data_IF_218409230992
#
_entry.id   IF_218409230992
#
_cell.length_a   1.000
_cell.length_b   1.000
_cell.length_c   1.000
_cell.angle_alpha   90.00
_cell.angle_beta   90.00
_cell.angle_gamma   90.00
#
_symmetry.space_group_name_H-M   'P 1'
#
loop_
_entity.id
_entity.type
_entity.pdbx_description
1 polymer ?
#
# COMPACT_ATOMS: atom_id res chain seq x y z
N UNK A 1 -40.30 -36.68 -56.05
CA UNK A 1 -40.48 -35.20 -55.33
C UNK A 1 -41.04 -35.08 -54.46
N UNK A 2 -40.32 -34.78 -53.79
CA UNK A 2 -40.88 -34.31 -51.71
C UNK A 2 -41.65 -32.80 -51.81
N UNK A 3 -42.69 -32.92 -52.10
CA UNK A 3 -43.20 -31.12 -51.27
C UNK A 3 -43.43 -30.89 -50.00
N UNK A 4 -42.46 -30.22 -49.91
CA UNK A 4 -42.22 -29.52 -48.39
C UNK A 4 -43.81 -28.57 -48.80
N UNK A 5 -44.80 -28.67 -47.22
CA UNK A 5 -45.85 -28.14 -46.95
C UNK A 5 -45.14 -26.96 -46.72
N UNK A 6 -45.91 -25.72 -46.74
CA UNK A 6 -46.13 -23.84 -46.87
C UNK A 6 -45.85 -24.06 -45.76
N UNK A 7 -46.38 -24.33 -44.35
CA UNK A 7 -45.83 -24.85 -42.94
C UNK A 7 -44.48 -24.87 -42.49
N UNK A 8 -44.10 -25.64 -43.15
CA UNK A 8 -42.48 -26.32 -43.01
C UNK A 8 -41.72 -24.92 -43.00
N UNK A 9 -42.22 -24.86 -44.22
CA UNK A 9 -40.86 -23.51 -45.10
C UNK A 9 -40.79 -22.13 -44.57
N UNK A 10 -42.33 -21.72 -43.63
CA UNK A 10 -42.66 -20.75 -42.80
C UNK A 10 -42.41 -20.27 -41.65
N UNK A 11 -41.94 -22.21 -41.00
CA UNK A 11 -41.08 -22.47 -39.52
C UNK A 11 -40.14 -22.11 -39.23
N UNK A 12 -39.50 -22.95 -40.48
CA UNK A 12 -37.72 -22.75 -40.64
C UNK A 12 -37.57 -21.50 -40.75
N UNK A 13 -38.18 -20.24 -41.59
CA UNK A 13 -37.91 -18.99 -41.92
C UNK A 13 -38.14 -18.24 -40.41
N UNK A 14 -39.34 -18.31 -39.99
CA UNK A 14 -39.18 -17.80 -38.95
C UNK A 14 -38.24 -18.09 -37.25
N UNK A 15 -37.91 -19.37 -37.18
CA UNK A 15 -37.04 -20.29 -36.69
C UNK A 15 -35.57 -19.55 -37.39
N UNK A 16 -34.78 -19.42 -38.23
CA UNK A 16 -33.94 -18.85 -38.23
C UNK A 16 -33.48 -17.44 -38.38
N UNK A 17 -34.70 -16.99 -38.71
CA UNK A 17 -34.95 -15.40 -38.46
C UNK A 17 -34.58 -14.93 -36.80
N UNK A 18 -35.47 -15.40 -35.88
CA UNK A 18 -35.00 -15.34 -34.57
C UNK A 18 -33.73 -16.05 -34.32
N UNK A 19 -33.51 -16.98 -34.31
CA UNK A 19 -31.49 -17.42 -34.39
C UNK A 19 -30.95 -16.32 -34.73
N UNK A 20 -31.31 -15.81 -36.05
CA UNK A 20 -30.12 -14.96 -36.54
C UNK A 20 -30.02 -13.29 -35.84
N UNK A 21 -31.50 -13.19 -35.09
CA UNK A 21 -31.39 -11.82 -34.75
C UNK A 21 -30.75 -11.83 -33.54
N UNK A 22 -31.36 -13.07 -32.16
CA UNK A 22 -30.96 -13.16 -31.30
C UNK A 22 -29.13 -13.22 -31.18
N UNK A 23 -28.84 -14.37 -32.06
CA UNK A 23 -27.19 -14.82 -32.48
C UNK A 23 -26.71 -13.16 -32.39
N UNK A 24 -27.16 -12.02 -33.18
CA UNK A 24 -26.39 -11.08 -33.40
C UNK A 24 -26.68 -9.80 -32.45
N UNK A 25 -27.62 -9.73 -31.35
CA UNK A 25 -28.28 -9.97 -29.92
C UNK A 25 -27.30 -9.72 -29.38
N UNK A 26 -26.77 -11.02 -29.30
CA UNK A 26 -25.95 -11.52 -27.81
C UNK A 26 -24.68 -11.31 -28.31
N UNK A 27 -23.97 -11.27 -29.98
CA UNK A 27 -22.95 -11.00 -30.25
C UNK A 27 -22.67 -9.35 -30.01
N UNK A 28 -23.48 -8.56 -30.51
CA UNK A 28 -23.77 -6.47 -30.18
C UNK A 28 -23.58 -6.82 -28.38
N UNK A 29 -24.20 -7.44 -27.57
CA UNK A 29 -24.47 -7.34 -25.97
C UNK A 29 -22.65 -7.79 -25.87
N UNK A 30 -22.03 -9.01 -26.12
CA UNK A 30 -20.95 -9.02 -25.71
C UNK A 30 -19.71 -8.48 -26.59
N UNK A 31 -20.14 -7.78 -27.22
CA UNK A 31 -19.20 -6.23 -27.91
C UNK A 31 -19.28 -5.33 -26.97
N UNK A 32 -20.59 -4.65 -26.62
CA UNK A 32 -20.38 -3.92 -25.85
C UNK A 32 -19.93 -4.75 -24.54
N UNK A 33 -20.30 -5.73 -23.74
CA UNK A 33 -20.13 -5.86 -22.67
C UNK A 33 -17.82 -5.76 -22.62
N UNK A 34 -17.47 -6.24 -23.69
CA UNK A 34 -15.86 -6.17 -24.20
C UNK A 34 -15.04 -4.84 -24.57
N UNK A 35 -16.50 -3.84 -24.73
CA UNK A 35 -15.54 -2.18 -24.83
C UNK A 35 -15.54 -1.71 -23.97
N UNK A 36 -13.96 -1.80 -23.07
CA UNK A 36 -13.99 -1.32 -22.24
C UNK A 36 -13.63 0.24 -22.74
N UNK A 37 -14.83 1.25 -21.91
CA UNK A 37 -14.46 2.70 -22.25
C UNK A 37 -13.17 3.50 -22.08
N UNK A 38 -12.40 3.67 -23.32
CA UNK A 38 -11.57 4.55 -23.36
C UNK A 38 -11.08 6.03 -23.07
N UNK A 39 -12.32 6.40 -23.33
CA UNK A 39 -12.39 7.94 -23.28
C UNK A 39 -12.17 8.54 -21.70
N UNK A 40 -12.65 8.23 -21.08
CA UNK A 40 -12.25 8.41 -19.40
C UNK A 40 -10.96 7.80 -18.97
N UNK A 41 -10.52 9.27 -18.28
CA UNK A 41 -9.14 9.17 -17.62
C UNK A 41 -8.79 9.06 -16.07
N UNK A 42 -8.58 7.68 -16.11
CA UNK A 42 -8.07 7.20 -14.67
C UNK A 42 -6.56 6.54 -14.50
N UNK A 43 -5.93 7.61 -13.42
CA UNK A 43 -4.27 7.73 -13.37
C UNK A 43 -4.54 6.91 -11.85
N UNK A 44 -3.40 6.47 -11.44
CA UNK A 44 -2.73 5.96 -10.17
C UNK A 44 -1.46 6.18 -9.88
N UNK A 45 -1.10 7.31 -9.03
CA UNK A 45 0.42 7.87 -9.31
C UNK A 45 1.18 7.08 -7.85
N UNK A 46 2.08 6.38 -7.75
CA UNK A 46 2.54 6.70 -6.43
C UNK A 46 3.79 7.64 -6.61
N UNK A 47 4.14 8.54 -5.46
CA UNK A 47 5.38 9.14 -5.38
C UNK A 47 6.35 8.44 -4.28
N UNK A 48 7.56 8.49 -4.36
CA UNK A 48 8.68 7.95 -3.31
C UNK A 48 9.37 9.39 -2.87
N UNK A 49 9.54 9.71 -1.60
CA UNK A 49 10.29 10.77 -1.12
C UNK A 49 11.88 9.64 -0.59
N UNK A 50 13.05 9.95 -0.50
CA UNK A 50 13.79 8.88 -0.42
C UNK A 50 14.03 9.66 1.37
N UNK A 51 14.91 8.76 2.42
CA UNK A 51 15.03 9.36 4.04
C UNK A 51 16.22 10.15 3.56
N UNK A 52 16.49 11.18 4.77
CA UNK A 52 17.68 12.05 4.82
C UNK A 52 19.10 11.22 4.65
N UNK A 53 18.72 9.99 5.66
CA UNK A 53 20.25 9.40 5.55
C UNK A 53 19.33 7.77 5.00
N UNK A 54 19.82 6.93 3.99
CA UNK A 54 19.33 5.97 3.96
C UNK A 54 19.47 5.44 4.95
N UNK A 55 18.36 4.40 5.47
CA UNK A 55 18.24 2.98 6.27
C UNK A 55 19.06 1.96 5.90
N UNK A 56 20.33 1.66 6.89
CA UNK A 56 20.77 0.38 6.71
C UNK A 56 20.17 -0.87 7.02
N UNK A 57 19.78 -1.46 6.10
CA UNK A 57 19.06 -2.95 6.67
C UNK A 57 20.09 -3.92 7.00
N UNK A 58 21.29 -3.99 6.84
CA UNK A 58 22.12 -4.87 7.05
C UNK A 58 22.21 -5.78 8.63
N UNK A 59 21.93 -4.98 9.42
CA UNK A 59 22.15 -5.39 11.13
C UNK A 59 20.96 -4.55 11.94
N UNK A 60 20.50 -5.02 12.85
CA UNK A 60 19.75 -4.05 14.05
C UNK A 60 20.90 -3.17 14.17
N UNK A 61 22.13 -3.12 14.87
CA UNK A 61 22.89 -2.39 14.74
C UNK A 61 23.19 -1.09 13.82
N UNK A 62 23.12 -1.36 12.63
CA UNK A 62 23.38 -0.46 11.80
C UNK A 62 22.34 0.42 11.47
N UNK A 63 21.00 -0.51 11.35
CA UNK A 63 19.47 0.29 11.26
C UNK A 63 19.06 1.08 12.36
N UNK A 64 19.46 1.02 13.69
CA UNK A 64 19.53 1.67 14.82
C UNK A 64 20.52 3.36 14.27
N UNK A 65 21.60 2.87 13.95
CA UNK A 65 23.10 3.99 13.65
C UNK A 65 21.94 5.15 12.54
N UNK A 66 21.88 4.35 11.30
CA UNK A 66 21.57 5.19 10.26
C UNK A 66 20.20 5.81 10.58
N UNK A 67 19.08 5.24 11.26
CA UNK A 67 17.78 6.01 11.80
C UNK A 67 17.81 7.15 12.86
N UNK A 68 19.03 6.86 13.60
CA UNK A 68 19.35 7.51 14.58
C UNK A 68 20.14 9.06 13.69
N UNK A 69 21.08 8.91 12.82
CA UNK A 69 21.41 9.93 11.63
C UNK A 69 20.09 10.46 10.92
N UNK A 70 19.57 9.79 10.48
CA UNK A 70 18.78 10.16 9.99
C UNK A 70 18.05 11.31 10.48
N UNK A 71 17.44 11.35 11.63
CA UNK A 71 16.94 11.75 13.08
C UNK A 71 17.46 13.04 13.47
N UNK A 72 18.84 13.11 12.90
CA UNK A 72 19.53 13.66 13.62
C UNK A 72 19.90 14.78 12.73
N UNK A 73 20.34 14.48 11.66
CA UNK A 73 20.17 15.29 10.14
C UNK A 73 18.85 15.90 10.01
N UNK A 74 18.05 15.30 10.35
CA UNK A 74 16.52 16.12 10.67
C UNK A 74 16.51 17.07 11.42
N UNK A 75 17.11 17.21 12.36
CA UNK A 75 16.87 18.34 13.43
C UNK A 75 17.69 19.76 13.13
N UNK A 76 18.53 19.45 12.09
CA UNK A 76 19.23 20.48 11.27
C UNK A 76 18.34 21.07 9.65
N UNK A 77 17.88 20.41 9.11
CA UNK A 77 17.00 20.66 7.79
C UNK A 77 15.47 21.28 8.50
N UNK A 78 15.27 22.13 7.67
CA UNK A 78 13.46 22.74 7.51
C UNK A 78 12.41 21.98 7.28
N UNK A 79 12.99 20.50 6.33
CA UNK A 79 11.97 19.42 5.85
C UNK A 79 12.14 19.07 7.31
N UNK A 80 10.26 18.60 7.26
CA UNK A 80 10.33 17.71 8.96
C UNK A 80 9.87 16.17 8.79
N UNK A 81 10.43 15.91 7.26
CA UNK A 81 10.30 14.60 7.19
C UNK A 81 11.72 13.64 6.93
N UNK A 82 11.61 13.02 8.15
CA UNK A 82 13.05 12.58 8.57
C UNK A 82 13.00 11.18 8.28
N UNK A 83 11.95 10.45 7.54
CA UNK A 83 12.05 8.95 7.23
C UNK A 83 11.70 9.31 5.58
N UNK A 84 11.98 8.07 4.71
CA UNK A 84 11.27 8.38 3.72
C UNK A 84 9.76 7.60 3.55
N UNK A 85 8.99 8.16 2.62
CA UNK A 85 7.53 8.47 2.69
C UNK A 85 7.14 7.93 1.44
N UNK A 86 5.83 7.36 0.92
CA UNK A 86 5.04 7.42 -0.40
C UNK A 86 3.67 7.36 0.27
N UNK A 87 3.18 8.67 -1.13
CA UNK A 87 2.11 8.95 -0.84
C UNK A 87 1.52 8.56 -2.36
N UNK A 88 0.04 8.61 -2.59
CA UNK A 88 -0.78 8.36 -3.63
C UNK A 88 -1.56 9.83 -4.42
N UNK A 89 -1.31 9.48 -5.65
CA UNK A 89 -2.34 10.63 -6.37
C UNK A 89 -2.82 9.83 -7.45
N UNK A 90 -4.20 9.31 -7.09
CA UNK A 90 -5.76 9.14 -7.12
C UNK A 90 -6.70 10.33 -8.39
N UNK A 91 -6.03 10.11 -9.82
CA UNK A 91 -7.37 11.05 -10.65
C UNK A 91 -8.18 10.28 -11.29
N UNK A 92 -9.39 10.43 -11.03
CA UNK A 92 -10.64 9.74 -11.87
C UNK A 92 -11.53 10.33 -11.79
N UNK A 93 -11.99 10.10 -13.02
CA UNK A 93 -13.74 11.21 -13.05
C UNK A 93 -14.90 10.27 -12.35
N UNK A 94 -14.39 8.81 -11.57
CA UNK A 94 -15.21 8.39 -10.32
C UNK A 94 -14.97 9.08 -9.31
N UNK A 95 -14.62 10.49 -8.55
CA UNK A 95 -14.24 10.90 -7.31
C UNK A 95 -14.63 12.55 -8.21
N UNK A 96 -15.20 13.32 -7.28
CA UNK A 96 -15.51 14.91 -7.31
C UNK A 96 -13.72 15.43 -7.66
N UNK A 97 -13.08 15.00 -6.79
CA UNK A 97 -11.91 15.62 -6.96
C UNK A 97 -10.69 14.54 -6.69
N UNK A 98 -9.61 14.82 -7.15
CA UNK A 98 -8.38 14.30 -7.65
C UNK A 98 -8.04 13.62 -5.85
N UNK A 99 -7.90 12.41 -5.66
CA UNK A 99 -7.40 12.40 -4.18
C UNK A 99 -5.46 12.16 -3.82
N UNK A 100 -5.19 12.99 -3.42
CA UNK A 100 -3.78 13.00 -3.32
C UNK A 100 -3.63 13.07 -1.62
N UNK A 101 -2.70 11.90 -1.04
CA UNK A 101 -2.73 11.76 0.32
C UNK A 101 -1.29 10.51 0.41
N UNK A 102 -1.36 10.80 1.46
CA UNK A 102 0.21 9.65 2.30
C UNK A 102 -0.81 9.37 3.46
N UNK A 103 -0.14 8.08 4.54
CA UNK A 103 -0.58 8.19 5.36
C UNK A 103 0.55 8.23 6.69
N UNK A 104 0.32 8.52 7.93
CA UNK A 104 1.00 8.73 9.12
C UNK A 104 0.63 8.82 10.13
N UNK A 105 1.17 9.22 11.32
CA UNK A 105 0.71 9.30 12.59
C UNK A 105 0.17 10.54 13.19
N UNK A 106 -0.47 10.57 13.47
CA UNK A 106 -1.52 11.48 13.68
C UNK A 106 -0.86 12.49 14.66
N UNK A 107 -0.66 14.11 14.86
CA UNK A 107 -0.25 14.72 15.58
C UNK A 107 -0.19 14.44 16.81
N UNK A 108 0.78 14.77 17.86
CA UNK A 108 1.22 14.03 18.94
C UNK A 108 1.72 12.75 19.40
N UNK A 109 1.27 12.21 18.29
CA UNK A 109 2.25 10.84 18.42
C UNK A 109 3.52 11.25 18.26
N UNK A 110 4.54 10.19 19.57
CA UNK A 110 5.84 10.14 19.33
C UNK A 110 6.33 8.70 19.68
N UNK A 111 6.43 8.22 18.39
CA UNK A 111 7.09 6.88 18.18
C UNK A 111 8.70 6.35 18.73
N UNK A 112 9.20 7.73 18.77
CA UNK A 112 10.08 7.65 20.56
C UNK A 112 9.64 7.92 21.87
N UNK A 113 8.74 8.13 21.63
CA UNK A 113 8.50 7.69 23.71
C UNK A 113 7.77 6.43 23.68
N UNK A 114 7.66 5.77 22.33
CA UNK A 114 7.32 3.74 22.89
C UNK A 114 8.43 3.22 22.73
N UNK A 115 9.86 3.95 21.80
CA UNK A 115 10.76 3.18 22.00
C UNK A 115 12.10 3.72 23.44
N UNK A 116 11.78 4.98 23.86
CA UNK A 116 12.47 5.12 24.73
C UNK A 116 11.50 5.10 26.51
N UNK A 117 10.18 4.86 26.49
CA UNK A 117 9.56 4.99 28.01
C UNK A 117 9.18 3.46 28.33
N UNK A 118 8.81 3.24 26.89
CA UNK A 118 8.34 1.68 27.07
C UNK A 118 9.74 0.54 26.68
N UNK A 119 10.65 0.96 26.29
CA UNK A 119 11.42 -0.10 26.32
C UNK A 119 11.28 -1.06 24.92
N UNK A 120 10.10 -0.81 23.85
CA UNK A 120 10.17 -1.52 22.87
C UNK A 120 11.02 -2.31 22.20
N UNK A 121 12.24 -1.85 21.70
CA UNK A 121 13.31 -2.18 21.46
C UNK A 121 12.90 -2.15 19.71
N UNK A 122 13.48 -3.50 18.85
CA UNK A 122 13.02 -3.11 17.71
C UNK A 122 11.61 -3.15 17.77
N UNK A 123 10.28 -3.43 18.44
CA UNK A 123 8.74 -3.65 18.49
C UNK A 123 9.05 -2.98 17.93
N UNK A 124 9.66 -1.44 17.81
CA UNK A 124 8.74 -0.31 17.46
C UNK A 124 8.47 -0.45 16.03
N UNK A 125 9.23 -1.42 15.46
CA UNK A 125 8.65 -1.49 13.09
C UNK A 125 7.61 -1.81 13.71
N UNK A 126 7.18 -3.10 14.12
CA UNK A 126 5.53 -2.96 14.00
C UNK A 126 4.34 -2.27 14.98
N UNK A 127 4.84 -1.65 15.91
CA UNK A 127 4.42 -1.00 16.73
C UNK A 127 3.19 0.05 16.43
N UNK A 128 2.08 0.13 16.89
CA UNK A 128 1.09 0.55 16.86
C UNK A 128 0.36 2.15 17.30
N UNK A 129 0.17 2.84 16.60
CA UNK A 129 -0.58 3.94 17.35
C UNK A 129 -1.34 5.11 16.39
N UNK A 130 -1.82 6.02 16.58
CA UNK A 130 -2.99 6.53 16.11
C UNK A 130 -2.78 7.58 14.64
N UNK A 131 -3.41 6.86 13.78
CA UNK A 131 -2.56 7.12 12.48
C UNK A 131 -3.57 8.52 11.81
N UNK A 132 -3.52 8.88 10.55
CA UNK A 132 -4.29 9.78 9.81
C UNK A 132 -3.85 9.82 8.57
N UNK A 133 -4.41 10.10 7.00
CA UNK A 133 -4.35 10.60 5.94
C UNK A 133 -3.86 12.23 6.10
N UNK A 134 -2.84 12.25 5.35
CA UNK A 134 -2.19 13.67 5.23
C UNK A 134 -2.89 14.21 4.07
N UNK A 135 -3.08 15.78 4.63
CA UNK A 135 -3.77 16.69 4.26
C UNK A 135 -3.11 17.15 2.68
N UNK A 136 -4.16 17.23 1.74
CA UNK A 136 -3.79 17.72 0.01
C UNK A 136 -2.53 18.59 0.08
N UNK A 137 -2.96 19.94 0.48
CA UNK A 137 -1.96 21.22 0.75
C UNK A 137 -0.68 20.92 0.78
N UNK A 138 -0.84 19.78 2.18
CA UNK A 138 0.89 19.92 3.08
C UNK A 138 1.57 19.47 2.06
N UNK A 139 0.79 17.82 1.31
CA UNK A 139 1.30 17.55 0.05
C UNK A 139 1.88 17.96 -0.59
N UNK A 140 0.99 18.50 -1.79
CA UNK A 140 1.64 19.63 -2.74
C UNK A 140 2.71 20.75 -2.33
N UNK A 141 2.56 21.39 -1.45
CA UNK A 141 3.41 21.77 -0.87
C UNK A 141 5.17 21.50 -0.57
N UNK A 142 4.91 20.48 -0.34
CA UNK A 142 6.14 18.61 0.19
C UNK A 142 6.67 18.78 -1.42
N UNK A 143 5.64 18.45 -2.36
CA UNK A 143 6.06 17.93 -3.59
C UNK A 143 6.71 19.16 -3.75
N UNK A 144 7.03 20.18 -3.82
CA UNK A 144 7.31 21.45 -4.48
C UNK A 144 8.82 21.54 -3.41
N UNK A 145 8.63 21.16 -2.37
CA UNK A 145 9.86 21.35 -1.99
C UNK A 145 11.08 20.71 -2.13
N UNK A 146 10.74 19.41 -2.33
CA UNK A 146 11.50 17.80 -2.82
C UNK A 146 11.90 17.68 -4.15
N UNK A 147 10.48 18.04 -5.24
CA UNK A 147 11.06 18.67 -6.31
C UNK A 147 12.17 19.22 -6.77
N UNK A 148 12.65 20.85 -5.99
CA UNK A 148 13.32 21.55 -6.02
C UNK A 148 14.65 20.95 -5.75
N UNK A 149 14.92 20.12 -5.03
CA UNK A 149 16.06 19.45 -4.60
C UNK A 149 16.04 17.93 -4.72
N UNK A 150 15.60 17.53 -6.08
CA UNK A 150 15.64 16.32 -6.61
C UNK A 150 15.51 15.18 -6.18
N UNK A 151 14.67 15.31 -5.04
CA UNK A 151 14.37 14.32 -3.63
C UNK A 151 12.85 13.78 -3.34
N UNK A 152 12.47 13.76 -4.92
CA UNK A 152 11.13 12.84 -5.20
C UNK A 152 11.01 12.11 -6.52
N UNK A 153 10.43 10.81 -6.71
CA UNK A 153 10.12 10.72 -7.66
C UNK A 153 9.05 9.73 -7.94
N UNK A 154 8.78 9.51 -9.53
CA UNK A 154 7.07 9.06 -8.98
C UNK A 154 6.70 7.81 -10.19
N UNK A 155 6.13 7.09 -10.02
CA UNK A 155 5.52 6.15 -11.10
C UNK A 155 3.91 6.71 -11.42
N UNK A 156 3.59 6.73 -12.69
CA UNK A 156 2.12 6.56 -13.04
C UNK A 156 1.64 5.87 -13.66
N UNK A 157 0.51 5.01 -13.47
CA UNK A 157 -0.27 3.81 -13.71
C UNK A 157 -1.48 4.38 -14.51
N UNK A 158 -1.80 3.89 -15.98
CA UNK A 158 -2.79 4.42 -16.56
C UNK A 158 -3.74 3.06 -16.24
N UNK A 159 -4.95 3.21 -15.72
CA UNK A 159 -6.25 2.06 -15.52
C UNK A 159 -6.97 2.19 -15.86
N UNK A 160 -7.27 0.88 -16.34
CA UNK A 160 -9.29 0.63 -16.78
C UNK A 160 -10.24 0.97 -15.58
N UNK A 161 -11.00 1.27 -16.02
CA UNK A 161 -12.22 1.92 -15.52
C UNK A 161 -12.90 0.54 -13.49
N UNK A 162 -12.36 -0.65 -14.39
CA UNK A 162 -12.61 -1.62 -13.13
C UNK A 162 -11.57 -1.64 -12.44
N UNK A 163 -10.07 -1.57 -12.70
CA UNK A 163 -8.87 -1.24 -11.69
C UNK A 163 -9.41 0.14 -10.53
N UNK A 164 -9.80 1.16 -11.43
CA UNK A 164 -10.05 2.53 -10.50
C UNK A 164 -11.45 2.22 -9.84
N UNK A 165 -12.34 1.55 -10.24
CA UNK A 165 -13.73 1.25 -9.20
C UNK A 165 -12.96 1.05 -7.95
N UNK A 166 -12.03 -0.14 -8.08
CA UNK A 166 -11.59 -1.03 -6.85
C UNK A 166 -10.52 -0.28 -5.94
N UNK A 167 -9.46 0.57 -6.25
CA UNK A 167 -9.07 1.36 -5.83
C UNK A 167 -9.51 2.57 -4.95
N UNK A 168 -11.26 2.51 -6.25
CA UNK A 168 -12.14 3.99 -4.90
C UNK A 168 -12.85 2.99 -3.92
N UNK A 169 -13.23 1.51 -4.11
CA UNK A 169 -14.09 0.54 -2.75
C UNK A 169 -12.49 0.51 -1.80
N UNK A 170 -11.27 0.58 -2.70
CA UNK A 170 -10.10 0.23 -1.27
C UNK A 170 -10.47 1.63 -0.15
N UNK A 171 -10.14 3.03 -1.12
CA UNK A 171 -10.51 4.05 -0.38
C UNK A 171 -11.53 4.12 0.65
N UNK A 172 -12.58 3.98 0.46
CA UNK A 172 -14.03 4.04 0.97
C UNK A 172 -13.50 3.49 2.00
N UNK A 173 -13.23 1.61 2.01
CA UNK A 173 -13.32 1.04 2.93
C UNK A 173 -12.04 1.25 4.08
N UNK A 174 -11.14 1.78 3.28
CA UNK A 174 -9.96 2.16 4.68
C UNK A 174 -10.58 3.50 5.15
N UNK A 175 -11.28 4.30 4.96
CA UNK A 175 -11.21 5.42 5.50
C UNK A 175 -12.87 5.41 6.13
N UNK A 176 -13.53 4.50 6.04
CA UNK A 176 -15.02 4.35 6.67
C UNK A 176 -15.05 3.72 7.86
N UNK A 177 -15.97 4.97 8.58
CA UNK A 177 -15.69 4.35 9.82
C UNK A 177 -16.78 3.42 10.40
N UNK A 178 -16.34 1.77 10.96
CA UNK A 178 -17.69 1.39 11.73
C UNK A 178 -18.57 1.79 12.30
N UNK A 179 -19.51 1.59 12.53
CA UNK A 179 -20.84 1.35 13.49
C UNK A 179 -20.13 1.59 15.57
N UNK A 180 -19.06 1.59 15.47
CA UNK A 180 -17.98 1.63 16.72
C UNK A 180 -16.98 2.78 16.53
N UNK A 181 -17.65 3.54 15.85
CA UNK A 181 -16.33 4.86 15.55
C UNK A 181 -14.56 4.50 14.96
N UNK A 182 -14.74 3.40 14.71
CA UNK A 182 -13.45 2.94 13.97
C UNK A 182 -13.16 2.56 12.75
N UNK A 183 -12.44 3.52 12.17
CA UNK A 183 -11.89 3.70 10.47
C UNK A 183 -10.04 3.19 10.73
N UNK A 184 -10.07 2.01 9.94
CA UNK A 184 -8.42 1.70 9.49
C UNK A 184 -7.59 3.07 9.38
N UNK A 185 -7.87 3.81 8.61
CA UNK A 185 -7.33 4.99 8.86
C UNK A 185 -7.14 5.82 9.82
N UNK A 186 -7.67 5.59 11.18
CA UNK A 186 -7.44 5.86 12.23
C UNK A 186 -6.24 4.86 12.77
N UNK A 187 -5.33 4.14 12.57
CA UNK A 187 -4.44 3.55 13.38
C UNK A 187 -3.50 3.38 12.15
N UNK A 188 -2.14 3.49 12.76
CA UNK A 188 -0.69 3.45 11.69
C UNK A 188 -0.01 2.37 12.61
N UNK A 189 0.92 1.73 12.19
CA UNK A 189 1.73 0.91 12.18
C UNK A 189 2.76 -0.03 11.35
N UNK A 190 3.76 -0.03 11.09
CA UNK A 190 4.55 -0.76 10.18
C UNK A 190 4.54 -2.17 10.02
N UNK A 191 3.50 -2.86 10.43
CA UNK A 191 3.41 -4.42 10.77
C UNK A 191 1.80 -4.49 10.22
N UNK A 192 1.45 -3.44 9.78
CA UNK A 192 -0.49 -3.27 9.11
C UNK A 192 0.05 -3.77 7.58
N UNK A 193 -1.03 -4.38 6.91
CA UNK A 193 -1.21 -4.36 5.58
C UNK A 193 -2.40 -4.13 5.17
N UNK A 194 -2.99 -2.65 4.79
CA UNK A 194 -4.39 -1.97 5.10
C UNK A 194 -5.26 -3.05 3.70
N UNK A 195 -4.88 -3.77 3.07
CA UNK A 195 -5.90 -4.86 2.30
C UNK A 195 -6.43 -5.81 3.49
N UNK A 196 -5.68 -6.03 4.35
CA UNK A 196 -5.86 -6.99 5.62
C UNK A 196 -7.34 -6.33 6.32
N UNK A 197 -8.38 -7.02 6.66
CA UNK A 197 -9.53 -6.41 6.82
C UNK A 197 -9.67 -5.37 8.40
N UNK A 198 -10.22 -4.17 8.78
CA UNK A 198 -9.89 -3.73 9.69
C UNK A 198 -8.43 -3.74 10.35
N UNK A 199 -7.51 -3.40 9.30
CA UNK A 199 -5.74 -3.15 9.55
C UNK A 199 -5.57 -1.41 9.11
N UNK A 200 -5.11 -0.97 9.93
CA UNK A 200 -4.16 0.06 9.70
C UNK A 200 -3.30 0.35 7.86
N UNK A 201 -2.32 0.87 8.29
CA UNK A 201 -0.95 1.36 7.33
C UNK A 201 0.35 1.79 7.77
N UNK A 202 1.17 1.16 7.70
CA UNK A 202 2.59 1.96 6.98
C UNK A 202 2.01 3.10 6.38
N UNK A 203 3.23 3.87 5.92
CA UNK A 203 3.23 4.97 5.26
C UNK A 203 3.38 4.17 3.71
N UNK A 204 4.40 3.54 3.65
CA UNK A 204 4.54 2.63 2.32
C UNK A 204 3.75 1.45 1.83
N UNK A 205 2.64 1.01 3.12
CA UNK A 205 1.83 -0.21 2.76
C UNK A 205 0.87 0.01 2.19
N UNK A 206 0.64 1.62 2.57
CA UNK A 206 -0.72 2.50 2.44
C UNK A 206 -0.93 2.76 0.43
N UNK A 207 0.15 2.85 0.27
CA UNK A 207 0.57 3.29 -1.16
C UNK A 207 0.98 1.99 -2.13
N UNK A 208 1.63 1.30 -1.44
CA UNK A 208 1.79 -0.15 -2.26
C UNK A 208 0.82 -0.51 -2.55
N UNK A 209 -0.18 -0.92 -1.34
CA UNK A 209 -1.37 -1.87 -1.92
C UNK A 209 -2.36 -1.32 -2.46
N UNK A 210 -2.91 -0.48 -2.64
CA UNK A 210 -3.08 0.35 -3.80
C UNK A 210 -3.12 0.12 -4.92
N UNK A 211 -1.99 0.16 -5.46
CA UNK A 211 -1.12 -0.49 -6.51
C UNK A 211 -1.80 -2.08 -6.74
N UNK A 212 -1.89 -2.64 -5.40
CA UNK A 212 -2.07 -4.10 -5.17
C UNK A 212 -3.48 -4.54 -5.76
N UNK A 213 -4.19 -3.17 -5.50
CA UNK A 213 -6.07 -3.44 -5.51
C UNK A 213 -6.17 -2.96 -6.88
N UNK A 214 -5.64 -2.39 -7.43
CA UNK A 214 -5.70 -2.08 -8.79
C UNK A 214 -4.90 -3.22 -10.06
N UNK A 215 -4.40 -4.09 -9.31
CA UNK A 215 -3.72 -5.57 -10.01
C UNK A 215 -2.58 -5.32 -10.63
N UNK A 216 -2.08 -4.06 -10.13
CA UNK A 216 -0.43 -3.96 -10.35
C UNK A 216 0.06 -4.92 -9.76
N UNK A 217 1.83 -5.30 -10.18
CA UNK A 217 2.41 -6.37 -9.75
C UNK A 217 3.33 -5.44 -8.72
N UNK A 218 3.08 -6.07 -7.64
CA UNK A 218 3.95 -5.48 -6.75
C UNK A 218 4.81 -6.26 -5.99
N UNK A 219 5.34 -7.09 -6.67
CA UNK A 219 6.52 -8.07 -6.41
C UNK A 219 7.80 -7.80 -7.02
N UNK A 220 8.04 -6.78 -6.42
CA UNK A 220 9.54 -5.64 -6.30
C UNK A 220 10.09 -5.65 -5.30
N UNK A 221 11.64 -7.26 -5.21
CA UNK A 221 11.93 -7.43 -4.53
C UNK A 221 13.16 -6.11 -3.99
N UNK A 222 13.11 -5.40 -5.41
CA UNK A 222 14.33 -3.66 -5.00
C UNK A 222 13.79 -2.91 -4.74
N UNK A 223 12.26 -3.09 -4.19
CA UNK A 223 11.44 -1.81 -3.22
C UNK A 223 11.28 -2.41 -1.71
N UNK A 224 11.50 -3.84 -1.47
CA UNK A 224 11.42 -4.72 -0.42
C UNK A 224 11.98 -5.02 0.94
N UNK A 225 12.66 -4.71 1.93
CA UNK A 225 13.13 -5.20 2.83
C UNK A 225 12.29 -6.22 3.51
N UNK A 226 13.21 -7.23 3.78
CA UNK A 226 13.18 -8.63 4.20
C UNK A 226 14.02 -8.97 5.20
N UNK A 227 13.50 -8.95 6.84
CA UNK A 227 14.30 -9.46 8.09
C UNK A 227 13.73 -10.06 8.79
N UNK A 228 13.97 -11.00 9.46
CA UNK A 228 13.92 -11.61 10.75
C UNK A 228 14.26 -10.89 12.22
N UNK A 229 13.32 -10.08 12.58
CA UNK A 229 13.63 -9.74 14.12
C UNK A 229 13.95 -10.22 14.98
N UNK A 230 15.28 -10.62 15.85
CA UNK A 230 15.12 -11.83 16.88
C UNK A 230 13.94 -10.90 17.85
N UNK A 231 13.30 -11.88 18.71
CA UNK A 231 12.39 -11.84 19.56
C UNK A 231 13.39 -11.25 21.15
N UNK A 232 14.35 -11.57 21.16
CA UNK A 232 15.17 -11.21 22.35
C UNK A 232 15.46 -9.32 21.89
N UNK A 233 15.33 -8.89 21.03
CA UNK A 233 15.41 -7.52 20.59
C UNK A 233 13.82 -6.46 20.65
N UNK A 234 12.89 -7.54 20.71
CA UNK A 234 11.48 -6.97 20.49
C UNK A 234 10.92 -6.64 22.17
N UNK A 235 10.60 -6.05 22.60
CA UNK A 235 10.02 -4.96 24.02
C UNK A 235 8.51 -5.07 24.18
N UNK A 236 8.33 -4.25 25.62
CA UNK A 236 7.20 -3.82 25.99
C UNK A 236 5.99 -4.78 26.06
N UNK A 237 4.34 -4.80 25.59
CA UNK A 237 3.48 -5.45 25.45
C UNK A 237 3.57 -6.39 24.23
N UNK A 238 4.48 -6.24 23.29
CA UNK A 238 4.35 -7.07 22.64
C UNK A 238 5.63 -8.81 22.93
N UNK A 239 6.08 -8.31 23.84
CA UNK A 239 6.54 -9.57 24.44
C UNK A 239 6.94 -9.95 25.80
N UNK A 240 5.64 -9.91 26.86
CA UNK A 240 5.80 -10.16 28.24
C UNK A 240 6.05 -8.96 29.01
N UNK A 241 6.08 -7.63 28.97
CA UNK A 241 6.73 -6.45 29.19
C UNK A 241 8.42 -6.68 29.71
N UNK A 242 9.09 -7.05 28.71
CA UNK A 242 10.47 -7.33 28.10
C UNK A 242 11.43 -6.01 28.25
N UNK A 243 12.13 -5.39 28.71
CA UNK A 243 12.39 -4.39 28.57
C UNK A 243 14.11 -4.26 27.76
N UNK A 244 14.15 -3.99 26.06
CA UNK A 244 15.24 -3.80 25.67
C UNK A 244 15.66 -2.94 25.71
N UNK A 245 17.55 -2.81 25.61
CA UNK A 245 18.06 -1.75 26.26
C UNK A 245 18.53 -1.56 24.80
N UNK A 246 18.82 -0.37 24.32
CA UNK A 246 19.61 0.09 23.20
C UNK A 246 20.96 -0.24 23.03
N UNK A 247 21.41 -0.59 23.85
CA UNK A 247 22.85 -1.16 23.80
C UNK A 247 22.66 -2.72 23.39
N UNK A 248 21.86 -3.48 23.44
CA UNK A 248 21.74 -4.87 23.39
C UNK A 248 20.98 -4.65 21.67
N UNK A 249 20.61 -3.36 21.30
CA UNK A 249 20.24 -3.70 19.94
C UNK A 249 22.05 -3.55 18.90
N UNK A 250 22.37 -2.22 19.81
CA UNK A 250 23.89 -1.49 19.37
C UNK A 250 24.63 -2.95 18.97
N UNK A 251 24.64 -4.14 20.13
CA UNK A 251 25.77 -5.12 19.60
C UNK A 251 25.09 -6.18 18.87
N UNK A 252 24.29 -5.74 18.21
CA UNK A 252 23.43 -6.95 17.43
C UNK A 252 23.95 -6.88 15.56
N UNK A 253 25.22 -7.34 15.30
CA UNK A 253 25.53 -6.83 13.88
C UNK A 253 24.94 -8.21 12.58
N UNK A 254 24.49 -9.23 13.30
CA UNK A 254 23.06 -9.94 12.36
C UNK A 254 21.69 -10.16 12.80
N UNK A 255 20.86 -9.97 11.75
CA UNK A 255 19.81 -10.22 11.94
C UNK A 255 19.18 -12.15 12.33
N UNK A 256 18.32 -12.58 12.88
CA UNK A 256 17.94 -14.16 13.11
C UNK A 256 18.00 -14.66 11.69
N UNK A 257 18.81 -15.62 11.14
CA UNK A 257 19.04 -16.44 10.39
C UNK A 257 17.65 -17.18 10.11
N UNK A 258 16.67 -17.50 11.22
CA UNK A 258 15.56 -17.68 10.38
C UNK A 258 14.89 -19.16 11.37
N UNK A 259 16.24 -20.23 11.79
CA UNK A 259 16.12 -21.03 12.46
C UNK A 259 15.00 -21.16 13.86
N UNK A 260 14.29 -21.81 14.55
CA UNK A 260 13.40 -21.88 15.62
C UNK A 260 12.03 -22.02 14.99
N UNK A 261 11.55 -21.36 15.84
CA UNK A 261 9.77 -20.99 15.79
C UNK A 261 9.38 -19.20 15.76
N UNK A 262 8.52 -19.37 14.14
CA UNK A 262 7.84 -17.85 13.55
C UNK A 262 7.35 -17.31 15.30
N UNK A 263 7.54 -15.96 15.78
CA UNK A 263 6.81 -15.34 16.88
C UNK A 263 7.11 -15.49 18.07
N UNK A 264 8.20 -16.93 18.34
CA UNK A 264 8.80 -17.31 20.00
C UNK A 264 10.35 -16.74 19.37
N UNK A 265 10.76 -17.27 18.49
CA UNK A 265 12.60 -17.03 18.43
C UNK A 265 12.53 -15.71 17.76
N UNK A 266 11.96 -15.19 16.65
CA UNK A 266 12.25 -14.12 15.81
C UNK A 266 10.63 -13.86 15.12
N UNK A 267 9.95 -12.48 14.76
CA UNK A 267 9.11 -11.95 13.88
C UNK A 267 9.81 -12.01 12.22
N UNK A 268 9.67 -12.66 11.13
CA UNK A 268 9.36 -12.07 10.15
C UNK A 268 9.02 -10.42 9.95
N UNK A 269 9.67 -9.74 9.54
CA UNK A 269 9.51 -8.19 9.10
C UNK A 269 9.67 -7.94 7.83
N UNK A 270 8.51 -6.95 7.11
CA UNK A 270 8.67 -6.45 6.00
C UNK A 270 8.04 -5.38 5.51
N UNK A 271 9.02 -4.36 4.53
CA UNK A 271 8.32 -3.12 4.20
C UNK A 271 8.91 -3.19 3.18
N UNK A 272 8.18 -1.65 2.48
CA UNK A 272 8.60 -1.54 1.02
C UNK A 272 9.38 -0.10 1.63
N UNK A 273 10.55 0.11 1.22
CA UNK A 273 11.53 1.07 1.72
C UNK A 273 11.43 2.43 0.37
N UNK A 274 10.85 3.43 0.96
CA UNK A 274 10.73 4.67 -0.29
C UNK A 274 12.01 4.71 -0.44
N UNK A 275 13.25 4.97 0.23
CA UNK A 275 14.46 5.36 -0.90
C UNK A 275 14.75 4.03 -1.36
N UNK A 276 14.61 2.80 -2.22
CA UNK A 276 14.73 1.55 -2.46
C UNK A 276 13.40 1.78 -3.83
N UNK A 277 12.53 2.23 -3.77
CA UNK A 277 11.91 2.77 -4.47
C UNK A 277 12.02 3.93 -5.37
N UNK A 278 12.50 5.02 -5.12
CA UNK A 278 13.26 6.22 -5.32
C UNK A 278 14.37 6.00 -6.25
N UNK A 279 15.25 4.91 -5.39
CA UNK A 279 16.63 4.89 -6.29
C UNK A 279 15.81 3.60 -7.50
N UNK A 280 14.92 2.91 -7.38
CA UNK A 280 14.44 2.26 -8.62
C UNK A 280 14.17 2.91 -9.90
N UNK A 281 13.09 4.03 -9.57
CA UNK A 281 12.71 4.88 -10.28
C UNK A 281 13.68 5.27 -11.02
N UNK A 282 14.62 5.93 -10.66
CA UNK A 282 15.68 6.69 -10.86
C UNK A 282 16.36 5.94 -11.99
N UNK A 283 16.88 4.20 -11.98
CA UNK A 283 17.64 4.07 -12.20
C UNK A 283 16.71 3.07 -13.70
N UNK A 284 15.69 2.58 -13.61
CA UNK A 284 15.05 2.10 -14.67
C UNK A 284 14.52 3.18 -15.63
N UNK A 285 14.21 4.61 -15.55
CA UNK A 285 14.29 5.50 -16.38
C UNK A 285 15.32 5.53 -17.23
N UNK A 286 16.33 5.00 -16.59
CA UNK A 286 18.20 4.71 -17.92
C UNK A 286 17.85 3.65 -18.64
N UNK A 287 17.57 2.67 -18.05
CA UNK A 287 17.26 1.54 -18.90
C UNK A 287 16.31 1.59 -19.57
N UNK A 288 15.21 2.33 -19.79
CA UNK A 288 14.37 2.14 -20.61
C UNK A 288 13.24 1.13 -21.22
N UNK A 289 13.07 -0.07 -20.05
CA UNK A 289 12.60 -1.55 -20.06
C UNK A 289 11.07 -1.43 -19.72
N UNK A 290 10.32 -1.57 -20.43
CA UNK A 290 8.73 -1.97 -19.66
C UNK A 290 7.81 -0.55 -19.58
N UNK A 291 8.38 0.75 -18.51
CA UNK A 291 7.79 1.32 -18.26
C UNK A 291 8.69 3.24 -19.18
N UNK A 292 7.55 3.89 -19.53
CA UNK A 292 8.22 4.94 -20.40
C UNK A 292 8.57 6.10 -19.35
N UNK A 293 10.43 6.83 -19.51
CA UNK A 293 9.98 7.91 -18.49
C UNK A 293 9.26 8.77 -19.33
N UNK A 294 9.02 9.39 -17.73
CA UNK A 294 8.24 11.00 -18.21
C UNK A 294 8.66 11.86 -17.38
N UNK A 295 8.25 13.16 -17.22
CA UNK A 295 8.62 14.42 -16.35
C UNK A 295 7.75 15.07 -16.00
N UNK A 296 7.39 15.16 -14.60
CA UNK A 296 6.20 15.97 -14.12
C UNK A 296 6.71 17.07 -12.92
N UNK A 297 6.28 18.62 -13.76
CA UNK A 297 6.68 19.43 -13.02
C UNK A 297 8.54 19.24 -12.20
N UNK A 298 9.43 19.27 -13.67
CA UNK A 298 10.65 18.94 -12.70
C UNK A 298 10.94 17.90 -11.74
N UNK A 299 9.89 16.77 -11.65
CA UNK A 299 9.80 15.41 -10.80
C UNK A 299 10.25 13.85 -11.70
N UNK A 300 11.34 13.49 -11.82
CA UNK A 300 11.42 12.10 -12.78
C UNK A 300 10.21 11.32 -12.23
N UNK A 301 9.68 10.83 -13.16
CA UNK A 301 8.80 9.55 -13.34
C UNK A 301 8.71 8.35 -14.28
N UNK A 302 7.81 7.35 -14.19
CA UNK A 302 7.56 6.61 -15.00
C UNK A 302 6.30 6.15 -15.14
N UNK A 303 5.98 6.22 -16.83
CA UNK A 303 4.67 5.75 -17.16
C UNK A 303 4.28 4.32 -17.95
N UNK A 304 3.27 4.01 -16.98
CA UNK A 304 2.60 2.21 -17.96
C UNK A 304 1.27 2.53 -17.81
N UNK A 305 0.62 1.80 -18.95
CA UNK A 305 -0.14 1.51 -19.71
C UNK A 305 -1.07 0.61 -19.33
N UNK A 306 -1.27 0.29 -17.87
CA UNK A 306 -2.53 -0.84 -16.93
C UNK A 306 -3.63 -1.15 -17.73
N UNK A 307 -3.92 -0.60 -18.61
CA UNK A 307 -5.68 -0.67 -18.92
C UNK A 307 -5.82 -2.10 -19.49
N UNK A 308 -5.23 -2.94 -19.70
CA UNK A 308 -5.19 -4.76 -20.29
C UNK A 308 -4.75 -5.45 -19.27
N UNK A 309 -4.45 -5.15 -17.91
CA UNK A 309 -4.74 -6.04 -17.10
C UNK A 309 -5.95 -6.16 -16.39
N UNK A 310 -5.52 -7.25 -16.84
CA UNK A 310 -7.38 -8.09 -16.01
C UNK A 310 -7.46 -8.98 -14.32
N UNK A 311 -8.08 -8.12 -13.56
CA UNK A 311 -8.55 -8.61 -12.42
C UNK A 311 -9.76 -9.71 -12.21
N UNK A 312 -9.31 -10.92 -11.34
CA UNK A 312 -10.15 -11.35 -10.83
C UNK A 312 -11.66 -11.13 -10.51
N UNK A 313 -12.98 -10.59 -11.20
CA UNK A 313 -14.13 -10.58 -10.23
C UNK A 313 -14.24 -11.11 -8.60
N UNK A 314 -13.63 -12.35 -8.92
CA UNK A 314 -13.45 -12.90 -7.20
C UNK A 314 -12.48 -12.42 -5.92
N UNK A 315 -11.50 -11.95 -6.82
CA UNK A 315 -10.30 -11.09 -6.25
C UNK A 315 -10.64 -10.28 -4.87
N UNK A 316 -10.91 -10.48 -3.67
CA UNK A 316 -11.97 -9.16 -2.94
C UNK A 316 -10.69 -7.90 -2.90
N UNK A 317 -11.23 -6.89 -2.23
CA UNK A 317 -10.58 -5.47 -2.10
C UNK A 317 -9.73 -5.54 -1.13
N UNK A 318 -10.52 -6.17 -0.08
CA UNK A 318 -10.14 -6.57 1.07
C UNK A 318 -10.04 -7.96 1.63
N UNK A 319 -8.46 -8.88 2.33
CA UNK A 319 -8.77 -10.20 2.10
C UNK A 319 -8.78 -10.25 3.97
N UNK A 320 -8.74 -11.36 4.63
CA UNK A 320 -8.53 -12.05 5.89
C UNK A 320 -7.33 -12.18 5.85
N UNK A 321 -6.27 -11.43 6.81
CA UNK A 321 -4.92 -11.71 7.27
C UNK A 321 -5.30 -13.33 7.59
N UNK A 322 -3.81 -14.22 6.70
CA UNK A 322 -3.95 -15.24 6.99
C UNK A 322 -2.67 -15.89 8.28
N UNK A 323 -2.00 -14.98 8.28
CA UNK A 323 -0.91 -15.09 9.78
C UNK A 323 -0.56 -13.58 10.06
N UNK A 324 -1.06 -14.24 11.88
CA UNK A 324 -0.17 -12.83 12.67
C UNK A 324 0.90 -12.80 13.45
N UNK A 325 1.42 -11.49 14.20
CA UNK A 325 2.51 -11.13 14.40
C UNK A 325 2.07 -10.76 16.05
N UNK A 326 2.73 -10.73 16.60
CA UNK A 326 2.59 -10.16 18.48
C UNK A 326 2.19 -8.55 18.43
N UNK A 327 2.49 -7.95 16.79
CA UNK A 327 2.03 -6.66 16.84
C UNK A 327 0.33 -6.98 16.27
N UNK A 328 0.09 -7.32 16.04
CA UNK A 328 -1.55 -8.06 15.27
C UNK A 328 -2.03 -8.46 16.29
N UNK A 329 -1.71 -9.30 17.04
CA UNK A 329 -2.24 -10.06 18.18
C UNK A 329 -2.65 -8.60 19.54
N UNK A 330 -1.75 -7.95 19.94
CA UNK A 330 -1.81 -6.89 20.36
C UNK A 330 -2.37 -5.81 20.12
N UNK A 331 -2.27 -5.64 18.93
CA UNK A 331 -3.53 -4.68 18.04
C UNK A 331 -5.43 -5.02 18.34
N UNK A 332 -5.26 -6.52 17.80
CA UNK A 332 -6.92 -7.17 18.09
C UNK A 332 -7.20 -7.17 19.08
N UNK A 333 -6.67 -7.23 20.29
CA UNK A 333 -6.69 -7.70 21.71
C UNK A 333 -7.18 -5.92 22.16
N UNK A 334 -6.80 -4.79 22.02
CA UNK A 334 -7.07 -3.80 22.17
C UNK A 334 -8.43 -2.87 21.69
N UNK A 335 -8.15 -3.19 20.84
CA UNK A 335 -9.16 -2.16 19.91
C UNK A 335 -10.76 -3.12 19.75
N UNK A 336 -10.63 -4.29 19.84
CA UNK A 336 -12.02 -5.27 19.22
C UNK A 336 -12.04 -5.62 20.48
N UNK A 337 -11.10 -6.51 21.50
CA UNK A 337 -11.40 -7.09 22.66
C UNK A 337 -11.73 -6.41 23.95
N UNK A 338 -10.73 -5.90 23.77
CA UNK A 338 -10.54 -4.71 25.33
C UNK A 338 -11.96 -3.56 25.15
N UNK A 339 -11.93 -3.18 23.81
CA UNK A 339 -13.16 -2.17 23.62
C UNK A 339 -14.30 -1.84 24.00
N UNK A 340 -14.72 -3.15 23.58
CA UNK A 340 -16.41 -3.63 24.46
C UNK A 340 -16.51 -3.37 26.27
N UNK A 341 -15.25 -3.22 26.53
CA UNK A 341 -15.71 -3.45 28.55
C UNK A 341 -15.64 -2.01 28.71
N UNK A 342 -15.10 -0.61 28.31
CA UNK A 342 -15.37 0.14 28.55
C UNK A 342 -16.49 1.52 28.58
N UNK A 343 -17.40 0.43 27.47
CA UNK A 343 -18.92 1.21 27.01
C UNK A 343 -19.75 0.82 27.89
N UNK A 344 -19.99 0.49 29.06
CA UNK A 344 -20.64 0.23 30.03
C UNK A 344 -20.83 1.58 31.02
#
# INVERSE_FOLDING_TARGET
>A
MNRSSPFTILFLTICFFLFFNTGRALSAALQQAGRHDTSSVHELTIYAIPSLVELDWDSPSSLLKSAANSFFVGMFVKTRQRIGHIFIEFKTPLLDSVFLSGFTTAPGENMGTLAMKEHVGLGILGATVKGRLENRAFLEKRIKIFAAKKKIAFIKYRLSEEAALRVKKYLEGFTKENEKGYAPSSIYGGAFWPRNENEGAGCSAFGISALEVAGLDINHPDWKVSVNIPMDLVGGHFNNNRKVRILQINRRDHWHDGSGTENVDYIIYSVYDPSLVFRWILNQRKLKEGLAPIENNNIPGLYYDARSIKISEFEPVFIKREKSSPFIDFFRKSYFINGNKNSK
#
